data_IF_524826686647
#
_entry.id   IF_524826686647
#
_cell.length_a   1.000
_cell.length_b   1.000
_cell.length_c   1.000
_cell.angle_alpha   90.00
_cell.angle_beta   90.00
_cell.angle_gamma   90.00
#
_symmetry.space_group_name_H-M   'P 1'
#
loop_
_entity.id
_entity.type
_entity.pdbx_description
1 polymer ?
#
# COMPACT_ATOMS: atom_id res chain seq x y z
N UNK A 1 -2.24 13.35 -6.12
CA UNK A 1 -3.16 14.61 -6.33
C UNK A 1 -3.45 14.10 -8.14
N UNK A 2 -2.09 14.48 -9.18
CA UNK A 2 -2.13 14.14 -10.57
C UNK A 2 -2.74 13.00 -10.72
N UNK A 3 -2.82 12.20 -10.75
CA UNK A 3 -3.49 10.19 -10.61
C UNK A 3 -5.24 10.51 -10.76
N UNK A 4 -5.00 11.49 -9.47
CA UNK A 4 -6.60 11.45 -9.26
C UNK A 4 -7.13 12.47 -9.78
N UNK A 5 -6.48 13.61 -10.68
CA UNK A 5 -6.94 14.47 -11.63
C UNK A 5 -7.11 13.78 -12.91
N UNK A 6 -6.85 12.70 -13.25
CA UNK A 6 -6.47 11.75 -14.26
C UNK A 6 -8.17 10.56 -14.41
N UNK A 7 -7.88 10.69 -12.59
CA UNK A 7 -9.64 9.51 -12.36
C UNK A 7 -10.54 10.87 -12.06
N UNK A 8 -10.72 11.93 -12.12
CA UNK A 8 -11.89 12.85 -11.48
C UNK A 8 -13.17 12.18 -12.03
N UNK A 9 -13.36 12.04 -13.33
CA UNK A 9 -14.97 12.09 -13.97
C UNK A 9 -15.01 10.15 -13.44
N UNK A 10 -14.24 9.09 -13.03
CA UNK A 10 -14.29 8.04 -12.79
C UNK A 10 -15.12 8.00 -11.20
N UNK A 11 -16.33 7.79 -10.89
CA UNK A 11 -16.46 8.07 -9.64
C UNK A 11 -17.14 6.62 -8.90
N UNK A 12 -16.08 5.82 -9.30
CA UNK A 12 -16.29 4.13 -8.42
C UNK A 12 -15.09 4.53 -7.98
N UNK A 13 -13.88 5.44 -8.08
CA UNK A 13 -12.47 5.55 -7.40
C UNK A 13 -12.48 6.66 -6.91
N UNK A 14 -12.27 6.41 -5.59
CA UNK A 14 -12.33 7.58 -4.61
C UNK A 14 -10.83 7.20 -3.71
N UNK A 15 -9.93 8.09 -3.29
CA UNK A 15 -8.68 7.99 -2.55
C UNK A 15 -9.09 8.79 -1.18
N UNK A 16 -9.07 7.45 0.12
CA UNK A 16 -8.82 7.98 0.81
C UNK A 16 -7.67 8.46 1.87
N UNK A 17 -7.25 10.12 2.54
CA UNK A 17 -5.62 10.47 2.98
C UNK A 17 -6.17 10.49 4.63
N UNK A 18 -5.78 9.35 4.83
CA UNK A 18 -5.99 9.19 6.46
C UNK A 18 -4.70 9.62 7.08
N UNK A 19 -5.16 10.71 7.74
CA UNK A 19 -3.60 11.44 9.30
C UNK A 19 -3.21 13.00 8.91
N UNK A 20 -2.25 12.85 9.91
CA UNK A 20 -1.36 14.30 9.37
C UNK A 20 -0.13 14.51 9.00
N UNK A 21 0.14 13.81 8.19
CA UNK A 21 1.01 14.16 7.57
C UNK A 21 1.52 15.56 7.50
N UNK A 22 3.06 15.96 6.68
CA UNK A 22 3.33 17.34 6.51
C UNK A 22 3.48 17.84 5.32
N UNK A 23 2.80 16.74 4.32
CA UNK A 23 2.47 17.46 3.45
C UNK A 23 0.56 17.85 3.10
N UNK A 24 0.03 17.52 4.47
CA UNK A 24 -1.03 17.89 4.18
C UNK A 24 -2.05 19.04 3.34
N UNK A 25 -1.66 19.98 3.99
CA UNK A 25 -1.81 21.33 3.69
C UNK A 25 -1.49 21.62 2.40
N UNK A 26 -0.67 21.18 1.90
CA UNK A 26 -0.17 21.30 0.63
C UNK A 26 -0.90 20.54 -0.56
N UNK A 27 -1.14 18.98 -0.29
CA UNK A 27 -2.32 18.18 -0.88
C UNK A 27 -4.02 18.73 -1.06
N UNK A 28 -4.41 19.50 0.23
CA UNK A 28 -5.73 20.24 0.57
C UNK A 28 -5.57 21.42 -0.80
N UNK A 29 -4.53 22.28 -0.75
CA UNK A 29 -4.25 23.45 -1.35
C UNK A 29 -4.60 22.81 -2.69
N UNK A 30 -3.74 21.71 -2.96
CA UNK A 30 -3.84 21.09 -4.62
C UNK A 30 -5.39 20.58 -5.47
N UNK A 31 -6.21 19.48 -4.14
CA UNK A 31 -7.44 19.09 -4.52
C UNK A 31 -7.90 19.91 -4.81
N UNK A 32 -8.04 21.51 -4.19
CA UNK A 32 -9.03 22.48 -4.48
C UNK A 32 -8.66 23.36 -5.57
N UNK A 33 -7.55 23.02 -6.17
CA UNK A 33 -6.39 23.96 -7.58
C UNK A 33 -7.24 23.14 -8.76
N UNK A 34 -7.25 21.84 -8.14
CA UNK A 34 -7.42 20.71 -9.41
C UNK A 34 -9.38 20.52 -9.72
N UNK A 35 -9.81 21.34 -8.32
CA UNK A 35 -11.58 20.84 -7.84
C UNK A 35 -11.80 19.50 -7.77
N UNK A 36 -10.88 18.58 -7.21
CA UNK A 36 -10.93 17.18 -6.95
C UNK A 36 -12.24 16.92 -6.02
N UNK A 37 -12.91 15.99 -6.60
CA UNK A 37 -14.41 15.81 -6.18
C UNK A 37 -14.07 14.03 -5.46
N UNK A 38 -13.13 13.33 -6.16
CA UNK A 38 -12.80 12.23 -5.53
C UNK A 38 -11.08 11.90 -4.72
N UNK A 39 -11.21 12.75 -3.90
CA UNK A 39 -9.99 12.59 -2.83
C UNK A 39 -10.68 13.19 -1.55
N UNK A 40 -10.40 12.34 -0.31
CA UNK A 40 -10.89 12.42 0.74
C UNK A 40 -9.85 13.16 1.86
N UNK A 41 -10.04 13.79 2.41
CA UNK A 41 -9.17 13.72 3.49
C UNK A 41 -9.74 13.69 5.11
N UNK A 42 -9.41 12.51 5.83
CA UNK A 42 -9.54 12.50 7.01
C UNK A 42 -8.87 12.59 8.34
N UNK A 43 -9.28 12.94 9.06
CA UNK A 43 -8.32 13.38 10.47
C UNK A 43 -7.80 11.88 11.10
N UNK A 44 -6.44 12.40 11.77
CA UNK A 44 -6.08 10.80 12.47
C UNK A 44 -6.83 10.15 13.39
N UNK A 45 -6.61 8.96 13.46
CA UNK A 45 -7.36 8.09 14.55
C UNK A 45 -6.71 7.69 15.17
N UNK A 46 -6.73 6.49 16.64
CA UNK A 46 -6.46 6.12 17.38
C UNK A 46 -5.88 4.52 16.63
N UNK A 47 -4.70 4.15 17.51
CA UNK A 47 -4.00 2.94 16.83
C UNK A 47 -5.27 1.89 16.41
N UNK A 48 -6.14 1.65 17.43
CA UNK A 48 -7.31 0.94 17.71
C UNK A 48 -8.16 0.98 16.63
N UNK A 49 -8.68 1.98 15.80
CA UNK A 49 -9.48 2.20 14.65
C UNK A 49 -9.29 1.80 13.88
N UNK A 50 -7.42 2.05 13.34
CA UNK A 50 -7.22 2.10 12.14
C UNK A 50 -7.51 0.50 11.26
N UNK A 51 -7.63 -0.35 12.13
CA UNK A 51 -7.71 -1.79 11.20
C UNK A 51 -9.29 -1.43 10.63
N UNK A 52 -10.74 -1.06 10.72
CA UNK A 52 -11.81 -0.75 10.68
C UNK A 52 -11.71 -0.12 9.29
N UNK A 53 -11.16 1.16 9.51
CA UNK A 53 -10.66 1.99 8.03
C UNK A 53 -9.99 1.22 6.94
N UNK A 54 -9.08 0.28 7.25
CA UNK A 54 -7.81 -0.37 6.16
C UNK A 54 -9.08 -1.39 6.29
N UNK A 55 -9.87 -2.33 6.67
CA UNK A 55 -11.16 -3.34 6.50
C UNK A 55 -12.37 -2.57 4.76
N UNK A 56 -12.26 -1.57 5.18
CA UNK A 56 -13.15 -0.17 4.49
C UNK A 56 -12.56 -0.47 3.45
N UNK A 57 -11.42 -0.29 3.27
CA UNK A 57 -11.16 0.37 1.14
C UNK A 57 -10.94 -1.55 0.34
N UNK A 58 -11.41 -1.20 -0.51
CA UNK A 58 -10.50 -1.94 -1.42
C UNK A 58 -9.54 -2.71 -1.83
N UNK A 59 -8.86 -1.32 -1.89
CA UNK A 59 -6.96 -1.51 -2.28
C UNK A 59 -6.34 -0.64 -1.21
N UNK A 60 -4.75 -1.07 -1.20
CA UNK A 60 -4.01 0.33 -0.11
C UNK A 60 -2.89 0.69 -1.08
N UNK A 61 -2.96 1.86 -1.28
CA UNK A 61 -2.15 2.58 -1.46
C UNK A 61 -0.53 2.89 -1.24
N UNK A 62 0.30 2.58 -1.65
CA UNK A 62 1.56 2.88 -1.25
C UNK A 62 2.61 3.32 -2.15
N UNK A 63 2.54 4.79 -2.71
CA UNK A 63 3.27 5.54 -3.15
C UNK A 63 4.70 5.91 -2.26
N UNK A 64 5.81 5.72 -2.47
CA UNK A 64 7.12 6.13 -2.29
C UNK A 64 8.20 7.30 -3.40
N UNK A 65 8.54 8.10 -3.28
CA UNK A 65 9.71 8.52 -4.57
C UNK A 65 10.89 7.84 -4.55
N UNK A 66 10.97 7.96 -6.08
CA UNK A 66 12.09 7.51 -6.73
C UNK A 66 13.55 7.48 -6.43
N UNK A 67 13.93 6.57 -4.89
CA UNK A 67 15.05 7.09 -4.84
C UNK A 67 15.77 5.57 -3.97
N UNK A 68 17.03 5.38 -4.47
CA UNK A 68 17.89 4.22 -4.04
C UNK A 68 17.53 3.96 -3.05
N UNK A 69 17.75 4.53 -1.94
CA UNK A 69 17.50 4.01 0.03
C UNK A 69 15.60 3.20 -0.05
N UNK A 70 14.85 3.14 -1.04
CA UNK A 70 13.94 3.12 -0.43
C UNK A 70 13.29 1.17 -1.27
N UNK A 71 14.71 0.91 -3.06
CA UNK A 71 14.50 -0.12 -2.69
C UNK A 71 15.09 -1.40 -2.25
N UNK A 72 15.70 -1.08 -1.16
CA UNK A 72 15.80 -2.20 0.32
C UNK A 72 15.19 -2.22 1.31
N UNK A 73 13.78 -1.18 1.61
CA UNK A 73 13.07 -0.83 2.37
C UNK A 73 11.30 -1.44 1.76
N UNK A 74 11.03 -1.73 2.81
CA UNK A 74 10.16 -2.69 3.32
C UNK A 74 8.72 -1.65 4.01
N UNK A 75 7.94 -0.85 3.36
CA UNK A 75 6.90 0.37 4.36
C UNK A 75 6.12 -0.82 5.24
N UNK A 76 6.19 -0.37 6.41
CA UNK A 76 5.54 -1.19 7.41
C UNK A 76 3.85 -1.55 7.17
N UNK A 77 3.23 0.09 6.34
CA UNK A 77 1.75 -0.01 6.51
C UNK A 77 1.32 -1.19 5.65
N UNK A 78 2.65 -2.17 4.81
CA UNK A 78 2.23 -3.25 3.76
C UNK A 78 1.73 -4.07 4.37
N UNK A 79 2.06 -4.50 5.71
CA UNK A 79 1.64 -5.43 6.33
C UNK A 79 0.56 -5.75 6.96
N UNK A 80 0.18 -4.05 7.63
CA UNK A 80 -1.29 -4.36 7.13
C UNK A 80 -1.94 -4.54 6.72
N UNK A 81 -2.14 -3.89 5.59
CA UNK A 81 -3.10 -4.14 4.12
C UNK A 81 -2.68 -5.66 3.86
N UNK A 82 -1.68 -6.36 3.69
CA UNK A 82 -1.82 -7.69 2.85
C UNK A 82 -2.43 -8.43 3.91
N UNK A 83 -2.61 -8.45 5.76
CA UNK A 83 -3.17 -9.10 6.61
C UNK A 83 -4.69 -8.77 6.61
N UNK A 84 -4.82 -7.56 6.28
CA UNK A 84 -6.21 -7.46 6.05
C UNK A 84 -6.79 -8.11 4.86
N UNK A 85 -6.49 -8.50 3.78
CA UNK A 85 -6.68 -9.07 2.32
C UNK A 85 -7.10 -8.24 1.04
N UNK A 86 -6.08 -6.95 1.30
CA UNK A 86 -6.45 -5.45 0.79
C UNK A 86 -4.87 -5.39 -0.26
N UNK A 87 -5.74 -5.92 -1.17
CA UNK A 87 -4.49 -5.92 -2.44
C UNK A 87 -3.77 -4.68 -2.69
N UNK A 88 -2.43 -4.56 -3.09
CA UNK A 88 -1.93 -3.22 -3.18
C UNK A 88 -2.02 -2.62 -4.34
N UNK A 89 -1.86 -1.18 -4.65
CA UNK A 89 -1.03 -0.37 -5.54
C UNK A 89 0.51 0.30 -4.85
N UNK A 90 1.14 -0.56 -5.17
CA UNK A 90 3.01 -0.55 -5.22
C UNK A 90 2.97 0.48 -5.77
N UNK A 91 3.68 1.76 -5.17
CA UNK A 91 4.72 2.69 -5.75
C UNK A 91 6.02 2.64 -5.25
N UNK A 92 6.81 1.40 -5.12
CA UNK A 92 8.01 1.16 -4.41
C UNK A 92 8.49 0.32 -5.58
N UNK A 93 9.79 0.18 -5.74
CA UNK A 93 10.81 -0.55 -6.12
C UNK A 93 11.28 -1.55 -5.31
N UNK A 94 12.23 -2.22 -5.95
CA UNK A 94 13.26 -3.89 -5.59
C UNK A 94 12.30 -4.07 -4.19
N UNK A 95 13.07 -4.48 -3.20
CA UNK A 95 12.57 -5.71 -2.46
C UNK A 95 10.71 -5.89 -2.02
N UNK A 96 10.22 -4.42 -1.83
CA UNK A 96 8.47 -4.30 -2.00
C UNK A 96 7.85 -5.41 -2.73
N UNK A 97 8.67 -5.01 -3.98
CA UNK A 97 8.16 -5.01 -5.58
C UNK A 97 8.78 -6.52 -5.56
N UNK A 98 9.39 -7.36 -5.82
CA UNK A 98 9.68 -8.48 -5.43
C UNK A 98 9.08 -9.30 -4.62
N UNK A 99 8.54 -9.03 -3.37
CA UNK A 99 7.51 -9.82 -2.73
C UNK A 99 6.58 -10.01 -2.75
N UNK A 100 6.11 -8.28 -3.04
CA UNK A 100 4.52 -8.45 -2.53
C UNK A 100 4.03 -8.43 -3.88
N UNK A 101 4.70 -8.10 -5.56
CA UNK A 101 3.97 -8.17 -6.55
C UNK A 101 4.38 -9.60 -7.51
N UNK A 102 5.89 -10.15 -7.76
CA UNK A 102 6.58 -10.76 -7.90
C UNK A 102 6.22 -12.44 -7.89
N UNK A 103 6.42 -12.22 -6.17
CA UNK A 103 6.67 -13.33 -5.73
C UNK A 103 4.74 -13.49 -5.18
N UNK A 104 4.14 -12.54 -4.20
CA UNK A 104 3.18 -12.84 -3.77
C UNK A 104 2.07 -12.57 -4.72
N UNK A 105 2.04 -12.08 -5.60
CA UNK A 105 1.04 -11.52 -6.79
C UNK A 105 -0.32 -10.89 -5.78
N UNK A 106 0.00 -10.17 -4.58
CA UNK A 106 -0.74 -9.30 -4.15
C UNK A 106 -1.06 -7.81 -4.48
N UNK A 107 -1.17 -7.53 -5.58
CA UNK A 107 -1.48 -5.97 -6.20
C UNK A 107 -1.04 -6.03 -7.24
N UNK A 108 -0.43 -5.01 -8.15
CA UNK A 108 -0.22 -4.30 -8.67
C UNK A 108 0.75 -2.52 -8.91
N UNK A 109 2.00 -2.94 -9.03
CA UNK A 109 2.92 -1.71 -9.63
C UNK A 109 3.16 -0.67 -10.92
N UNK A 110 3.30 0.13 -9.68
CA UNK A 110 3.39 1.54 -11.44
C UNK A 110 5.09 2.21 -10.39
N UNK A 111 5.25 2.45 -11.72
CA UNK A 111 6.41 3.14 -11.62
C UNK A 111 6.24 4.45 -10.58
N UNK A 112 7.58 4.54 -9.48
CA UNK A 112 7.07 5.71 -8.86
C UNK A 112 7.04 7.24 -9.35
N UNK A 113 6.32 7.84 -8.99
CA UNK A 113 6.43 9.36 -9.13
C UNK A 113 5.80 9.15 -10.76
N UNK A 114 5.14 8.32 -11.20
CA UNK A 114 4.10 8.20 -12.58
C UNK A 114 2.91 8.29 -12.61
N UNK A 115 2.23 9.67 -12.20
CA UNK A 115 0.64 9.41 -11.85
C UNK A 115 -0.12 8.65 -13.14
N UNK A 116 0.33 8.57 -14.68
CA UNK A 116 -0.39 7.78 -15.76
C UNK A 116 -0.27 6.21 -14.96
N UNK A 117 0.66 6.02 -14.80
CA UNK A 117 0.55 4.47 -14.45
C UNK A 117 0.14 4.18 -13.17
N UNK A 118 -0.18 5.34 -12.53
CA UNK A 118 -0.96 5.24 -11.19
C UNK A 118 -2.25 5.18 -11.16
N UNK A 119 -2.73 6.15 -12.56
CA UNK A 119 -4.00 5.89 -12.63
C UNK A 119 -4.62 4.77 -13.55
N UNK A 120 -3.35 4.37 -14.58
CA UNK A 120 -3.80 2.98 -15.18
C UNK A 120 -3.99 2.12 -14.29
N UNK A 121 -3.24 1.58 -13.35
CA UNK A 121 -3.60 0.61 -12.57
C UNK A 121 -4.81 0.64 -11.16
N UNK A 122 -4.89 1.84 -11.05
CA UNK A 122 -5.93 1.93 -10.40
C UNK A 122 -7.56 1.87 -11.08
N UNK A 123 -7.28 1.77 -12.60
CA UNK A 123 -8.78 1.98 -13.34
C UNK A 123 -8.61 0.04 -13.31
N UNK A 124 -7.64 -0.54 -13.53
CA UNK A 124 -7.71 -1.91 -13.32
C UNK A 124 -7.98 -2.89 -12.43
N UNK A 125 -7.97 -2.32 -11.66
CA UNK A 125 -8.35 -2.64 -9.91
C UNK A 125 -9.55 -2.38 -9.69
N UNK A 126 -10.35 -1.48 -10.11
CA UNK A 126 -11.63 -0.88 -9.80
C UNK A 126 -12.51 -1.70 -10.49
N UNK A 127 -12.44 -2.21 -11.88
CA UNK A 127 -13.42 -2.81 -12.86
C UNK A 127 -13.30 -4.04 -12.34
N UNK A 128 -12.43 -4.35 -11.79
CA UNK A 128 -12.52 -6.21 -11.55
C UNK A 128 -12.15 -6.91 -10.47
N UNK A 129 -13.31 -6.55 -9.34
CA UNK A 129 -13.62 -7.61 -8.00
C UNK A 129 -13.07 -8.79 -8.20
N UNK A 130 -12.84 -9.74 -8.57
CA UNK A 130 -12.56 -10.70 -8.62
C UNK A 130 -11.28 -11.04 -8.53
N UNK A 131 -10.34 -9.91 -9.40
CA UNK A 131 -8.71 -9.70 -9.01
C UNK A 131 -8.65 -9.66 -8.27
N UNK A 132 -9.38 -8.33 -7.58
CA UNK A 132 -9.48 -7.73 -5.88
C UNK A 132 -9.21 -8.82 -4.68
N UNK A 133 -9.99 -9.44 -5.36
CA UNK A 133 -10.27 -10.94 -4.63
C UNK A 133 -9.29 -11.93 -4.26
N UNK A 134 -8.90 -12.32 -5.21
CA UNK A 134 -7.76 -13.46 -5.45
C UNK A 134 -5.96 -12.49 -5.02
N UNK A 135 -5.63 -11.16 -5.66
CA UNK A 135 -4.53 -10.90 -5.21
C UNK A 135 -5.07 -10.36 -3.06
N UNK A 136 -5.88 -10.57 -3.04
CA UNK A 136 -6.04 -9.69 -1.76
C UNK A 136 -5.82 -11.61 -0.91
N UNK A 137 -6.57 -12.99 -1.33
CA UNK A 137 -6.10 -13.60 -0.95
C UNK A 137 -4.48 -14.83 -0.96
N UNK A 138 -4.01 -14.20 -1.82
CA UNK A 138 -2.85 -14.21 -1.91
C UNK A 138 -1.95 -13.19 -0.98
N UNK A 139 -2.29 -12.40 -0.83
CA UNK A 139 -1.65 -11.23 0.16
C UNK A 139 -1.61 -11.81 1.38
N UNK A 140 -2.62 -12.17 2.41
CA UNK A 140 -2.91 -13.09 3.51
C UNK A 140 -1.67 -14.18 3.38
N UNK A 141 -1.87 -14.98 2.11
CA UNK A 141 -1.30 -16.53 2.79
C UNK A 141 0.04 -16.43 2.02
N UNK A 142 1.14 -15.44 1.34
CA UNK A 142 2.10 -14.71 1.32
C UNK A 142 2.49 -14.18 2.77
N UNK A 143 2.09 -13.11 3.33
CA UNK A 143 2.46 -12.04 4.77
C UNK A 143 2.29 -13.54 6.22
N UNK A 144 1.42 -14.43 5.85
CA UNK A 144 1.29 -15.41 7.12
C UNK A 144 2.40 -16.10 6.93
N UNK A 145 2.73 -17.02 5.86
CA UNK A 145 4.16 -17.51 5.50
C UNK A 145 5.35 -17.23 5.90
N UNK A 146 5.70 -16.11 5.17
CA UNK A 146 7.57 -15.37 5.27
C UNK A 146 6.92 -13.83 5.88
N UNK A 147 6.14 -13.45 6.68
CA UNK A 147 6.38 -12.39 7.30
C UNK A 147 6.04 -12.25 8.63
N UNK A 148 5.58 -13.73 9.14
CA UNK A 148 4.64 -14.12 10.23
C UNK A 148 5.59 -13.64 11.16
N UNK A 149 5.69 -12.60 11.88
CA UNK A 149 5.89 -11.84 13.54
C UNK A 149 6.50 -12.73 14.52
N UNK A 150 6.10 -14.20 14.54
CA UNK A 150 6.78 -15.07 15.46
C UNK A 150 7.51 -15.69 15.34
N UNK A 151 7.44 -16.13 14.45
CA UNK A 151 8.11 -17.43 12.88
C UNK A 151 9.60 -16.40 12.90
N UNK A 152 9.39 -15.08 12.41
CA UNK A 152 10.74 -14.49 12.29
C UNK A 152 11.54 -14.15 13.95
N UNK A 153 10.83 -13.51 14.90
CA UNK A 153 11.52 -13.41 15.63
C UNK A 153 12.15 -14.97 15.97
N UNK A 154 11.60 -16.02 16.47
CA UNK A 154 12.19 -17.34 16.45
C UNK A 154 13.54 -17.49 15.86
N UNK A 155 13.18 -17.56 14.34
CA UNK A 155 14.08 -17.46 13.46
C UNK A 155 15.63 -17.05 13.87
N UNK A 156 15.23 -15.21 14.44
CA UNK A 156 16.39 -14.20 15.18
C UNK A 156 17.24 -14.70 15.82
N UNK A 157 16.31 -15.23 16.67
CA UNK A 157 16.65 -15.65 17.99
C UNK A 157 17.62 -17.03 18.12
N UNK A 158 17.56 -17.54 16.83
CA UNK A 158 18.39 -18.80 16.79
C UNK A 158 19.57 -18.42 16.18
N UNK A 159 19.31 -17.04 15.16
CA UNK A 159 20.50 -16.94 14.21
C UNK A 159 21.34 -16.34 15.68
N UNK A 160 20.86 -15.57 16.79
CA UNK A 160 21.68 -14.62 17.41
C UNK A 160 22.50 -16.17 18.19
N UNK A 161 21.63 -16.92 18.94
CA UNK A 161 22.31 -18.11 19.86
C UNK A 161 23.81 -18.83 19.09
N UNK A 162 23.51 -18.75 17.21
CA UNK A 162 24.27 -19.73 16.90
C UNK A 162 25.93 -18.63 16.96
N UNK A 163 25.66 -17.20 17.08
CA UNK A 163 27.01 -16.00 17.01
C UNK A 163 27.56 -16.35 18.29
N UNK A 164 26.69 -16.98 19.30
CA UNK A 164 27.07 -17.09 20.77
C UNK A 164 27.93 -18.48 20.96
N UNK A 165 27.91 -19.13 20.34
CA UNK A 165 28.56 -20.44 20.84
C UNK A 165 30.24 -19.72 20.62
N UNK A 166 31.28 -20.50 21.41
CA UNK A 166 32.96 -19.79 21.27
C UNK A 166 33.16 -20.40 20.08
#
# INVERSE_FOLDING_TARGET
MHAANELKDQVNIQFIMQGSGPEKDKLMKLKEDFKLNNVHFLDPVSKLEMPEIVKAVDVALVPLKNLPLFQGAIPSKVFEALSMKKPLLLGVDGEARRHFIEKAEAGLFFEPENARELAKQAKILALDESKRRVMGDNARKYVELQFNRNKLAASFLEKLKEIQQP
#
